data_IF_345492967382
#
_entry.id   IF_345492967382
#
_cell.length_a   1.000
_cell.length_b   1.000
_cell.length_c   1.000
_cell.angle_alpha   90.00
_cell.angle_beta   90.00
_cell.angle_gamma   90.00
#
_symmetry.space_group_name_H-M   'P 1'
#
loop_
_entity.id
_entity.type
_entity.pdbx_description
1 polymer ?
#
# COMPACT_ATOMS: atom_id res chain seq x y z
N UNK A 1 -41.37 -53.62 -51.43
CA UNK A 1 -40.66 -52.07 -52.09
C UNK A 1 -41.96 -51.07 -51.38
N UNK A 2 -41.55 -50.01 -50.39
CA UNK A 2 -40.69 -49.34 -50.01
C UNK A 2 -40.89 -48.81 -48.36
N UNK A 3 -40.02 -49.07 -48.22
CA UNK A 3 -39.62 -48.68 -46.60
C UNK A 3 -40.36 -46.77 -46.39
N UNK A 4 -40.81 -46.56 -45.44
CA UNK A 4 -40.61 -45.07 -44.71
C UNK A 4 -40.79 -44.85 -43.82
N UNK A 5 -40.08 -45.37 -42.44
CA UNK A 5 -39.12 -44.82 -41.71
C UNK A 5 -39.73 -43.42 -41.06
N UNK A 6 -39.42 -43.47 -40.06
CA UNK A 6 -40.61 -42.62 -38.61
C UNK A 6 -39.40 -41.14 -38.12
N UNK A 7 -40.03 -39.96 -37.76
CA UNK A 7 -39.09 -39.12 -37.77
C UNK A 7 -40.34 -38.41 -36.05
N UNK A 8 -39.39 -38.60 -34.88
CA UNK A 8 -39.66 -38.35 -33.79
C UNK A 8 -38.50 -37.48 -33.63
N UNK A 9 -39.39 -36.14 -33.36
CA UNK A 9 -37.92 -34.63 -33.10
C UNK A 9 -37.95 -35.00 -31.55
N UNK A 10 -36.77 -35.35 -31.20
CA UNK A 10 -36.53 -35.21 -30.16
C UNK A 10 -35.95 -33.83 -29.74
N UNK A 11 -36.79 -33.03 -28.15
CA UNK A 11 -36.30 -32.10 -27.93
C UNK A 11 -34.81 -32.35 -27.03
N UNK A 12 -33.92 -32.74 -27.32
CA UNK A 12 -32.52 -32.56 -26.31
C UNK A 12 -32.38 -31.29 -25.72
N UNK A 13 -32.65 -31.44 -24.36
CA UNK A 13 -32.58 -30.60 -23.00
C UNK A 13 -31.02 -30.82 -23.04
N UNK A 14 -30.55 -29.79 -23.83
CA UNK A 14 -28.84 -29.29 -23.44
C UNK A 14 -29.01 -28.84 -21.82
N UNK A 15 -28.53 -29.81 -21.30
CA UNK A 15 -28.24 -29.11 -19.39
C UNK A 15 -26.73 -28.50 -19.86
N UNK A 16 -26.47 -27.16 -20.02
CA UNK A 16 -25.34 -26.41 -19.80
C UNK A 16 -24.98 -26.96 -18.56
N UNK A 17 -24.03 -27.89 -17.99
CA UNK A 17 -22.89 -28.12 -17.51
C UNK A 17 -22.24 -26.69 -17.16
N UNK A 18 -23.13 -26.29 -15.77
CA UNK A 18 -22.00 -25.11 -15.32
C UNK A 18 -20.91 -25.98 -15.16
N UNK A 19 -19.84 -25.55 -15.69
CA UNK A 19 -18.18 -25.81 -14.93
C UNK A 19 -18.32 -25.66 -13.57
N UNK A 20 -18.06 -26.12 -13.11
CA UNK A 20 -17.85 -27.14 -11.89
C UNK A 20 -16.30 -25.72 -11.78
N UNK A 21 -16.74 -24.07 -10.87
CA UNK A 21 -15.38 -23.42 -10.61
C UNK A 21 -14.47 -24.53 -10.00
N UNK A 22 -13.44 -25.15 -10.65
CA UNK A 22 -12.68 -25.77 -10.33
C UNK A 22 -11.88 -24.55 -9.08
N UNK A 23 -11.99 -25.15 -7.59
CA UNK A 23 -10.90 -24.90 -6.24
C UNK A 23 -9.50 -24.59 -7.22
N UNK A 24 -8.70 -23.26 -7.50
CA UNK A 24 -7.32 -23.07 -7.80
C UNK A 24 -6.70 -23.60 -6.94
N UNK A 25 -5.91 -24.88 -6.98
CA UNK A 25 -4.90 -24.74 -5.99
C UNK A 25 -3.81 -23.46 -6.13
N UNK A 26 -3.54 -23.03 -4.58
CA UNK A 26 -2.61 -22.03 -4.10
C UNK A 26 -2.09 -21.06 -5.08
N UNK A 27 -3.49 -20.62 -5.69
CA UNK A 27 -3.64 -18.79 -6.03
C UNK A 27 -3.13 -18.43 -5.67
N UNK A 28 -1.56 -17.83 -5.79
CA UNK A 28 -0.93 -16.25 -5.63
C UNK A 28 -1.65 -15.28 -5.69
N UNK A 29 -3.00 -15.05 -6.43
CA UNK A 29 -4.05 -14.11 -6.04
C UNK A 29 -4.54 -13.81 -5.08
N UNK A 30 -5.09 -12.82 -4.77
CA UNK A 30 -5.62 -11.85 -3.90
C UNK A 30 -6.29 -11.34 -3.73
N UNK A 31 -7.60 -10.73 -2.52
CA UNK A 31 -7.59 -9.63 -2.86
C UNK A 31 -7.64 -8.89 -1.31
N UNK A 32 -7.45 -7.68 -1.55
CA UNK A 32 -7.03 -6.71 -0.76
C UNK A 32 -8.29 -5.36 -0.76
N UNK A 33 -7.62 -4.10 0.20
CA UNK A 33 -8.25 -2.93 0.64
C UNK A 33 -7.22 -1.84 0.30
N UNK A 34 -7.29 -0.79 0.96
CA UNK A 34 -6.70 0.62 1.05
C UNK A 34 -7.18 1.39 2.38
N UNK A 35 -6.96 1.24 3.21
CA UNK A 35 -7.10 2.88 3.93
C UNK A 35 -6.25 3.18 4.65
N UNK A 36 -5.82 4.53 3.83
CA UNK A 36 -4.77 5.62 4.54
C UNK A 36 -4.95 6.21 5.44
N UNK A 37 -6.02 5.97 6.69
CA UNK A 37 -5.95 6.32 8.00
C UNK A 37 -6.26 5.66 8.85
N UNK A 38 -6.22 4.11 8.14
CA UNK A 38 -6.54 3.33 9.63
C UNK A 38 -5.61 2.95 11.16
N UNK A 39 -4.38 3.95 11.07
CA UNK A 39 -3.51 4.18 12.43
C UNK A 39 -4.19 5.05 13.08
N UNK A 40 -4.79 5.95 12.44
CA UNK A 40 -5.80 6.83 13.17
C UNK A 40 -6.90 6.81 13.94
N UNK A 41 -7.80 5.65 13.19
CA UNK A 41 -9.04 5.63 14.08
C UNK A 41 -8.94 4.64 14.95
N UNK A 42 -10.03 4.98 15.94
CA UNK A 42 -9.85 4.05 17.47
C UNK A 42 -9.79 2.92 17.04
N UNK A 43 -9.80 2.25 18.18
CA UNK A 43 -9.18 0.73 18.60
C UNK A 43 -10.76 0.26 18.18
N UNK A 44 -11.37 0.10 18.37
CA UNK A 44 -12.98 -0.15 17.67
C UNK A 44 -13.00 -0.05 16.85
N UNK A 45 -12.98 1.17 16.02
CA UNK A 45 -13.43 1.32 14.56
C UNK A 45 -12.00 0.27 13.83
N UNK A 46 -10.56 0.08 14.28
CA UNK A 46 -9.57 -0.46 13.40
C UNK A 46 -10.42 -2.16 13.71
N UNK A 47 -11.03 -2.67 14.84
CA UNK A 47 -10.69 -4.14 14.78
C UNK A 47 -12.19 -3.95 14.02
N UNK A 48 -13.12 -3.42 14.04
CA UNK A 48 -14.30 -3.48 13.37
C UNK A 48 -13.60 -3.75 11.57
N UNK A 49 -13.42 -2.47 10.90
CA UNK A 49 -12.51 -2.82 9.86
C UNK A 49 -11.93 -3.85 9.69
N UNK A 50 -11.04 -4.39 10.36
CA UNK A 50 -10.10 -5.40 9.95
C UNK A 50 -10.67 -6.85 10.30
N UNK A 51 -11.58 -7.28 11.36
CA UNK A 51 -12.41 -8.24 11.18
C UNK A 51 -13.30 -8.15 9.97
N UNK A 52 -14.03 -7.34 9.56
CA UNK A 52 -14.94 -7.64 8.31
C UNK A 52 -13.99 -8.16 7.62
N UNK A 53 -12.72 -7.29 7.01
CA UNK A 53 -11.70 -7.66 5.85
C UNK A 53 -11.37 -9.27 5.92
N UNK A 54 -11.25 -9.74 7.22
CA UNK A 54 -10.83 -11.33 7.85
C UNK A 54 -12.04 -11.64 7.23
N UNK A 55 -13.29 -11.32 7.72
CA UNK A 55 -14.49 -11.71 7.43
C UNK A 55 -14.70 -11.90 5.78
N UNK A 56 -14.70 -10.83 4.86
CA UNK A 56 -14.88 -11.27 3.86
C UNK A 56 -13.69 -11.80 2.52
N UNK A 57 -12.57 -12.24 3.77
CA UNK A 57 -11.17 -13.33 3.12
C UNK A 57 -10.09 -12.21 2.48
N UNK A 58 -10.45 -11.13 2.45
CA UNK A 58 -9.47 -9.98 2.00
C UNK A 58 -8.02 -10.58 2.66
N UNK A 59 -6.63 -10.11 1.58
CA UNK A 59 -5.42 -10.61 2.33
C UNK A 59 -4.28 -9.65 2.51
N UNK A 60 -4.69 -8.37 1.71
CA UNK A 60 -3.69 -7.38 1.78
C UNK A 60 -4.30 -5.87 2.19
N UNK A 61 -4.38 -5.27 2.84
CA UNK A 61 -4.74 -3.96 3.24
C UNK A 61 -3.53 -3.12 2.77
N UNK A 62 -3.34 -2.21 1.90
CA UNK A 62 -2.69 -1.20 1.54
C UNK A 62 -2.59 0.10 2.92
N UNK A 63 -1.46 0.69 3.01
CA UNK A 63 -1.29 1.61 4.39
C UNK A 63 -0.37 2.93 4.16
N UNK A 64 -0.87 3.91 4.69
CA UNK A 64 0.47 5.38 4.40
C UNK A 64 1.01 5.31 5.57
N UNK A 65 2.15 5.94 5.55
CA UNK A 65 2.72 6.77 6.57
C UNK A 65 2.58 8.38 6.07
N UNK A 66 1.36 8.51 7.18
CA UNK A 66 0.91 9.74 7.41
C UNK A 66 0.29 10.21 8.24
N UNK A 67 0.15 11.35 8.54
CA UNK A 67 -0.84 12.36 10.13
C UNK A 67 -1.73 11.68 9.75
N UNK A 68 -2.76 12.65 11.02
CA UNK A 68 -4.60 12.69 10.81
C UNK A 68 -4.38 13.19 12.37
N UNK A 69 -5.83 14.15 11.97
CA UNK A 69 -6.32 15.12 13.08
C UNK A 69 -7.08 13.97 14.36
N UNK A 70 -7.21 14.60 15.08
CA UNK A 70 -8.34 14.25 15.95
C UNK A 70 -9.66 14.34 15.61
N UNK A 71 -10.68 13.68 15.64
CA UNK A 71 -12.05 13.83 15.45
C UNK A 71 -13.31 12.74 14.69
N UNK A 72 -13.52 13.42 13.47
CA UNK A 72 -13.94 12.49 12.44
C UNK A 72 -13.95 12.39 11.33
N UNK A 73 -13.30 11.74 10.63
CA UNK A 73 -13.21 11.23 9.60
C UNK A 73 -13.80 9.78 8.92
N UNK A 74 -14.71 10.65 7.43
CA UNK A 74 -15.45 9.22 6.96
C UNK A 74 -16.57 8.96 7.79
N UNK A 75 -17.04 9.61 8.46
CA UNK A 75 -18.01 8.86 9.86
C UNK A 75 -17.41 8.05 10.38
N UNK A 76 -15.93 8.05 10.54
CA UNK A 76 -15.25 7.10 11.65
C UNK A 76 -14.87 8.43 12.85
N UNK A 77 -14.48 7.89 13.91
CA UNK A 77 -13.45 8.48 15.23
C UNK A 77 -12.26 8.09 14.68
N UNK A 78 -11.11 9.29 14.63
CA UNK A 78 -9.81 9.12 14.60
C UNK A 78 -9.32 9.63 16.26
N UNK A 79 -7.76 9.59 16.33
CA UNK A 79 -7.07 9.89 17.48
C UNK A 79 -6.28 10.45 16.36
N UNK A 80 -5.44 11.50 17.41
CA UNK A 80 -4.17 12.53 16.31
C UNK A 80 -3.34 11.54 16.38
N UNK A 81 -2.26 11.48 15.31
CA UNK A 81 -1.30 10.82 14.77
C UNK A 81 -0.59 12.38 13.87
N UNK A 82 1.09 12.46 14.45
CA UNK A 82 1.47 14.28 14.13
C UNK A 82 1.69 13.67 12.80
N UNK A 83 1.81 14.35 11.48
CA UNK A 83 3.05 14.04 10.24
C UNK A 83 4.25 13.20 10.66
N UNK A 84 4.50 12.06 9.98
CA UNK A 84 6.19 11.88 10.29
C UNK A 84 7.13 12.51 9.95
N UNK A 85 7.08 13.69 9.42
CA UNK A 85 8.25 14.67 9.01
C UNK A 85 7.71 15.86 9.01
N UNK A 86 7.87 16.92 10.03
CA UNK A 86 7.00 18.37 9.61
C UNK A 86 8.35 18.98 9.59
N UNK A 87 9.71 18.59 9.91
CA UNK A 87 11.01 18.93 9.13
C UNK A 87 12.03 18.35 8.58
N UNK A 88 12.54 18.34 7.55
CA UNK A 88 12.99 17.11 6.86
C UNK A 88 14.33 16.68 8.03
N UNK A 89 13.84 15.44 8.01
CA UNK A 89 15.64 14.30 8.18
C UNK A 89 14.55 14.57 10.34
N UNK A 90 13.83 15.28 10.42
CA UNK A 90 13.25 14.91 11.83
C UNK A 90 11.87 14.34 11.55
N UNK A 91 12.01 12.66 11.95
CA UNK A 91 11.28 11.46 11.88
C UNK A 91 10.26 11.17 13.27
N UNK A 92 9.64 12.04 13.05
CA UNK A 92 8.46 11.25 14.11
C UNK A 92 7.40 10.15 14.07
N UNK A 93 8.42 9.22 15.05
CA UNK A 93 8.79 7.87 15.29
C UNK A 93 6.91 6.92 15.80
N UNK A 94 6.20 8.15 16.29
CA UNK A 94 4.78 7.82 16.89
C UNK A 94 4.11 7.63 15.64
N UNK A 95 4.15 8.14 14.76
CA UNK A 95 3.45 7.36 13.03
C UNK A 95 3.53 6.14 12.78
N UNK A 96 4.95 5.78 12.87
CA UNK A 96 5.10 4.32 12.31
C UNK A 96 4.80 3.39 13.82
N UNK A 97 4.59 3.69 15.04
CA UNK A 97 4.23 2.94 16.11
C UNK A 97 2.74 3.27 16.00
N UNK A 98 2.05 3.89 15.69
CA UNK A 98 0.87 3.60 15.13
C UNK A 98 -0.18 2.59 14.11
N UNK A 99 1.07 3.05 13.17
CA UNK A 99 0.97 1.75 12.15
C UNK A 99 1.29 0.76 12.56
N UNK A 100 2.91 0.50 13.50
CA UNK A 100 2.93 -0.77 14.10
C UNK A 100 1.95 -1.52 14.69
N UNK A 101 1.27 -0.68 15.30
CA UNK A 101 -0.19 -1.69 16.71
C UNK A 101 -1.36 -1.86 15.44
N UNK A 102 -1.30 -1.47 13.85
CA UNK A 102 -2.28 -1.96 13.11
C UNK A 102 -1.54 -3.18 12.38
N UNK A 103 -0.28 -3.21 12.19
CA UNK A 103 0.34 -4.32 11.70
C UNK A 103 0.40 -5.72 12.60
N UNK A 104 0.20 -5.36 14.13
CA UNK A 104 0.03 -5.96 15.08
C UNK A 104 -1.38 -6.86 14.90
N UNK A 105 -2.45 -6.16 14.76
CA UNK A 105 -3.85 -6.39 14.79
C UNK A 105 -4.18 -6.85 13.11
N UNK A 106 -3.31 -6.50 12.09
CA UNK A 106 -3.22 -7.52 10.99
C UNK A 106 -2.62 -8.82 10.74
N UNK A 107 -1.77 -9.25 11.30
CA UNK A 107 -0.86 -10.43 11.68
C UNK A 107 -1.91 -11.32 12.48
N UNK A 108 -2.57 -10.86 13.16
CA UNK A 108 -3.63 -11.51 14.53
C UNK A 108 -4.77 -12.13 13.43
N UNK A 109 -5.01 -11.07 12.23
CA UNK A 109 -6.50 -11.14 11.69
C UNK A 109 -6.07 -12.20 10.41
N UNK A 110 -4.42 -12.79 9.94
CA UNK A 110 -4.03 -13.28 8.93
C UNK A 110 -4.04 -12.12 7.88
N UNK A 111 -4.08 -11.13 7.91
CA UNK A 111 -3.66 -10.17 6.22
C UNK A 111 -2.28 -9.24 6.64
N UNK A 112 -2.00 -9.59 5.04
CA UNK A 112 -0.69 -8.62 5.06
C UNK A 112 -0.67 -6.79 4.58
N UNK A 113 0.44 -6.24 4.61
CA UNK A 113 0.02 -5.00 4.78
C UNK A 113 0.99 -4.42 3.57
N UNK A 114 0.60 -3.69 2.17
CA UNK A 114 1.97 -2.87 1.50
C UNK A 114 1.69 -1.39 2.21
N UNK A 115 3.32 -1.11 2.72
CA UNK A 115 3.18 0.28 2.92
C UNK A 115 3.52 1.15 1.69
N UNK A 116 2.95 2.51 2.29
CA UNK A 116 3.00 3.64 1.25
C UNK A 116 3.71 4.65 2.15
N UNK A 117 5.52 5.11 2.00
CA UNK A 117 5.71 6.33 2.96
C UNK A 117 5.88 7.27 2.38
N UNK A 118 5.40 7.87 1.97
CA UNK A 118 4.56 9.39 1.57
C UNK A 118 3.80 9.55 0.43
N UNK A 119 3.44 10.49 0.23
CA UNK A 119 1.84 10.15 -0.71
C UNK A 119 1.99 11.98 -1.30
N UNK A 120 2.20 11.74 -3.14
CA UNK A 120 2.18 12.61 -3.72
C UNK A 120 1.78 13.58 -3.90
N UNK A 121 0.38 13.41 -3.98
CA UNK A 121 -0.53 14.73 -3.57
C UNK A 121 -0.54 15.57 -2.40
N UNK A 122 0.66 15.49 -2.16
CA UNK A 122 1.00 16.51 -0.96
C UNK A 122 2.14 17.38 -1.52
N UNK A 123 2.78 17.39 -2.84
CA UNK A 123 3.50 17.58 -3.41
C UNK A 123 2.73 18.86 -4.18
N UNK A 124 3.18 19.99 -5.19
CA UNK A 124 2.76 21.09 -5.47
C UNK A 124 2.44 20.53 -6.73
N UNK A 125 1.40 20.60 -7.55
CA UNK A 125 1.89 20.85 -9.28
C UNK A 125 2.15 22.26 -9.54
N UNK A 126 2.28 22.43 -10.67
CA UNK A 126 3.69 23.47 -11.27
C UNK A 126 2.13 24.61 -11.44
N UNK A 127 2.59 25.87 -10.58
CA UNK A 127 1.83 27.07 -10.65
C UNK A 127 1.08 26.72 -9.59
N UNK A 128 1.24 25.63 -8.25
CA UNK A 128 -0.06 25.69 -7.60
C UNK A 128 1.11 25.74 -6.14
N UNK A 129 0.60 26.35 -4.92
CA UNK A 129 1.09 26.43 -3.85
C UNK A 129 0.74 25.28 -2.79
N UNK A 130 -0.09 24.82 -3.07
CA UNK A 130 -0.39 23.27 -2.16
C UNK A 130 -0.83 22.04 -3.67
N UNK A 131 -0.57 20.74 -3.37
CA UNK A 131 -0.78 19.72 -3.33
C UNK A 131 -2.50 19.32 -3.48
N UNK A 132 -2.62 18.37 -4.48
CA UNK A 132 -3.71 17.90 -4.16
C UNK A 132 -4.40 17.78 -2.73
N UNK A 133 -4.13 17.16 -1.96
CA UNK A 133 -3.89 16.51 -0.41
C UNK A 133 -3.33 16.91 0.49
N UNK A 134 -3.25 19.07 0.29
CA UNK A 134 -2.41 19.65 1.23
C UNK A 134 -1.23 19.77 0.81
N UNK A 135 -0.19 20.75 1.01
CA UNK A 135 1.58 19.96 1.39
C UNK A 135 1.89 19.99 2.75
N UNK A 136 2.63 18.80 2.19
CA UNK A 136 4.11 18.26 3.22
C UNK A 136 5.43 19.51 3.35
N UNK A 137 5.80 19.15 4.45
CA UNK A 137 7.55 19.45 4.24
C UNK A 137 8.07 19.39 3.19
N UNK A 138 8.06 18.45 2.01
CA UNK A 138 9.08 18.38 0.84
C UNK A 138 7.94 19.11 -0.07
N UNK A 139 6.84 19.41 -0.23
CA UNK A 139 6.04 20.07 -1.38
C UNK A 139 6.89 21.69 -0.91
N UNK A 140 6.78 21.91 0.43
CA UNK A 140 7.06 23.24 1.05
C UNK A 140 8.79 23.66 0.47
N UNK A 141 9.49 22.64 0.51
CA UNK A 141 10.70 23.00 0.66
C UNK A 141 11.42 22.99 -0.36
N UNK A 142 10.48 22.31 -1.68
CA UNK A 142 10.99 22.08 -3.53
C UNK A 142 9.94 23.14 -3.99
N UNK A 143 8.83 23.53 -3.46
CA UNK A 143 8.33 24.64 -3.69
C UNK A 143 7.03 23.58 -5.25
N UNK A 144 7.18 22.64 -5.95
CA UNK A 144 6.62 21.97 -7.34
C UNK A 144 7.07 20.37 -7.00
N UNK A 145 6.18 19.41 -7.07
CA UNK A 145 6.42 18.11 -7.61
C UNK A 145 7.58 18.16 -8.58
N UNK A 146 8.07 18.77 -9.66
CA UNK A 146 9.21 18.54 -10.38
C UNK A 146 10.01 19.46 -9.90
N UNK A 147 10.31 19.96 -9.03
CA UNK A 147 11.70 20.18 -8.14
C UNK A 147 11.83 18.67 -7.47
N UNK A 148 11.39 18.42 -6.40
CA UNK A 148 10.67 17.24 -5.76
C UNK A 148 11.55 16.15 -6.27
N UNK A 149 11.02 15.52 -8.15
CA UNK A 149 11.30 14.76 -8.52
C UNK A 149 13.07 14.77 -9.06
N UNK A 150 13.11 16.19 -9.38
CA UNK A 150 14.43 16.19 -10.44
C UNK A 150 15.72 16.60 -9.15
N UNK A 151 15.41 16.71 -8.07
CA UNK A 151 16.46 17.27 -7.19
C UNK A 151 17.50 16.37 -6.82
N UNK A 152 18.68 16.18 -7.02
CA UNK A 152 19.60 15.54 -5.98
C UNK A 152 19.07 15.73 -4.50
N UNK A 153 19.13 16.74 -3.94
CA UNK A 153 18.94 16.95 -2.22
C UNK A 153 17.51 16.06 -1.89
N UNK A 154 16.60 16.54 -3.14
CA UNK A 154 14.87 16.16 -2.50
C UNK A 154 15.54 14.65 -2.55
N UNK A 155 15.81 14.12 -3.71
CA UNK A 155 15.99 12.83 -3.85
C UNK A 155 17.02 11.70 -2.86
N UNK A 156 18.15 12.30 -1.97
CA UNK A 156 19.16 12.11 -1.24
C UNK A 156 18.11 12.27 0.08
N UNK A 157 17.41 13.03 0.78
CA UNK A 157 16.58 13.15 1.98
C UNK A 157 15.25 12.44 1.66
N UNK A 158 14.86 12.26 0.24
CA UNK A 158 13.77 11.13 0.36
C UNK A 158 14.36 10.16 0.60
N UNK A 159 15.55 9.06 0.36
CA UNK A 159 16.37 7.91 0.01
C UNK A 159 16.67 7.78 2.15
N UNK A 160 16.66 8.89 2.76
CA UNK A 160 17.08 8.67 4.28
C UNK A 160 15.56 8.65 5.22
N UNK A 161 14.32 9.40 4.74
CA UNK A 161 12.89 8.96 4.94
C UNK A 161 12.68 7.65 4.68
N UNK A 162 13.09 7.01 3.44
CA UNK A 162 13.02 5.86 3.34
C UNK A 162 13.93 4.39 4.02
N UNK A 163 14.73 5.09 4.30
CA UNK A 163 15.81 4.46 5.29
C UNK A 163 15.06 4.15 6.98
N UNK A 164 14.68 5.31 7.38
CA UNK A 164 14.43 5.28 8.52
C UNK A 164 13.06 4.65 8.87
N UNK A 165 11.82 4.99 7.90
CA UNK A 165 10.84 3.84 8.09
C UNK A 165 11.26 2.71 8.15
N UNK A 166 12.49 1.86 6.37
CA UNK A 166 12.55 0.70 6.43
C UNK A 166 12.97 0.32 8.04
N UNK A 167 14.47 0.72 8.29
CA UNK A 167 14.64 0.29 9.62
C UNK A 167 14.09 0.61 11.16
N UNK A 168 12.76 0.90 11.31
CA UNK A 168 11.70 1.18 12.06
C UNK A 168 11.96 -0.04 13.01
N UNK A 169 11.94 0.08 13.68
CA UNK A 169 12.20 -1.29 15.13
C UNK A 169 10.83 -1.43 15.76
N UNK A 170 10.10 -2.25 15.40
CA UNK A 170 8.98 -2.58 15.78
C UNK A 170 8.90 -3.33 16.63
N UNK A 171 8.34 -2.47 17.99
CA UNK A 171 8.15 -2.88 19.39
C UNK A 171 7.32 -4.16 19.63
N UNK A 172 6.01 -4.33 18.66
CA UNK A 172 5.38 -5.05 18.20
C UNK A 172 5.93 -6.91 17.78
N UNK A 173 6.67 -6.76 16.93
CA UNK A 173 7.53 -7.96 16.33
C UNK A 173 9.02 -8.21 16.82
N UNK A 174 9.46 -7.18 18.00
CA UNK A 174 10.86 -7.09 18.20
C UNK A 174 11.99 -6.98 16.49
N UNK A 175 11.74 -6.36 15.52
CA UNK A 175 12.62 -6.83 14.25
C UNK A 175 12.13 -5.25 13.25
N UNK A 176 13.26 -5.13 12.66
CA UNK A 176 13.33 -3.80 11.52
C UNK A 176 11.98 -4.05 10.56
N UNK A 177 11.34 -3.25 10.42
CA UNK A 177 10.14 -3.31 9.39
C UNK A 177 10.57 -4.23 8.03
N UNK A 178 12.17 -3.52 7.57
CA UNK A 178 12.25 -4.16 6.10
C UNK A 178 12.47 -5.59 6.54
N UNK A 179 12.58 -6.24 7.74
CA UNK A 179 12.39 -7.61 8.00
C UNK A 179 10.97 -8.44 8.52
N UNK A 180 10.42 -7.97 8.84
CA UNK A 180 8.84 -8.52 9.23
C UNK A 180 8.10 -8.95 7.68
N UNK A 181 8.68 -9.85 6.94
CA UNK A 181 7.64 -10.28 6.23
C UNK A 181 6.48 -11.26 6.39
N UNK A 182 6.73 -11.53 7.74
CA UNK A 182 5.55 -12.18 8.57
C UNK A 182 4.03 -11.09 8.59
N UNK A 183 4.48 -9.84 8.08
CA UNK A 183 3.08 -9.25 8.40
C UNK A 183 3.15 -8.02 6.96
N UNK A 184 4.17 -7.67 6.56
CA UNK A 184 4.55 -6.50 5.27
C UNK A 184 5.20 -7.37 4.13
N UNK A 185 3.75 -7.26 3.67
CA UNK A 185 3.95 -7.97 2.04
C UNK A 185 4.86 -6.87 1.28
N UNK A 186 5.22 -5.46 1.57
CA UNK A 186 5.69 -4.68 0.60
C UNK A 186 5.96 -3.44 0.66
N UNK A 187 6.53 -2.66 0.35
CA UNK A 187 6.57 -1.21 0.26
C UNK A 187 7.00 -0.39 -0.97
N UNK A 188 6.23 0.34 -1.28
CA UNK A 188 5.55 1.10 -2.41
C UNK A 188 7.20 1.99 -2.15
N UNK A 189 7.13 2.97 -3.75
CA UNK A 189 8.24 4.15 -3.55
C UNK A 189 7.25 5.07 -3.12
N UNK A 190 5.93 5.27 -3.60
CA UNK A 190 5.37 6.46 -2.87
C UNK A 190 3.90 6.40 -3.36
N UNK A 191 3.02 6.65 -2.67
CA UNK A 191 1.44 6.77 -3.43
C UNK A 191 1.29 7.34 -4.36
N UNK A 192 0.84 6.85 -5.91
CA UNK A 192 0.68 7.66 -6.94
C UNK A 192 2.13 8.58 -7.36
N UNK A 193 3.55 8.31 -7.45
CA UNK A 193 4.26 9.17 -7.60
C UNK A 193 3.93 9.97 -9.26
N UNK A 194 4.78 10.92 -9.53
CA UNK A 194 4.84 11.82 -10.56
C UNK A 194 2.96 12.58 -10.74
N UNK A 195 1.98 11.88 -10.09
CA UNK A 195 0.23 12.61 -10.30
C UNK A 195 0.73 13.97 -10.85
N UNK A 196 1.67 14.91 -10.31
CA UNK A 196 1.80 15.99 -10.92
C UNK A 196 2.81 16.81 -11.37
N UNK A 197 3.12 15.83 -12.24
CA UNK A 197 4.34 15.86 -13.23
C UNK A 197 4.96 14.78 -14.41
N UNK A 198 3.53 14.30 -14.92
CA UNK A 198 3.46 13.65 -16.31
C UNK A 198 4.77 13.75 -17.07
N UNK A 199 5.26 14.72 -17.61
CA UNK A 199 6.53 14.52 -18.46
C UNK A 199 7.60 14.11 -17.79
N UNK A 200 7.60 13.74 -16.48
CA UNK A 200 8.95 13.25 -15.67
C UNK A 200 8.52 11.61 -16.29
N UNK A 201 7.08 11.13 -16.03
CA UNK A 201 6.70 9.54 -16.46
C UNK A 201 7.01 9.18 -18.28
N UNK A 202 7.50 10.58 -19.24
CA UNK A 202 7.82 10.18 -20.13
C UNK A 202 9.33 9.94 -20.09
N UNK A 203 9.71 9.32 -21.18
CA UNK A 203 11.39 9.19 -21.67
C UNK A 203 11.89 8.03 -20.48
N UNK A 204 10.74 7.60 -20.13
CA UNK A 204 11.45 5.92 -19.15
C UNK A 204 12.33 6.76 -17.79
N UNK A 205 11.97 7.50 -17.45
CA UNK A 205 12.51 7.99 -15.71
C UNK A 205 13.33 8.75 -16.44
N UNK A 206 13.45 10.09 -16.59
CA UNK A 206 14.54 11.03 -16.94
C UNK A 206 15.66 11.58 -15.91
N UNK A 207 14.98 11.49 -14.85
CA UNK A 207 15.35 11.65 -13.34
C UNK A 207 16.24 10.54 -12.80
N UNK A 208 16.15 9.42 -13.22
CA UNK A 208 16.26 8.22 -12.20
C UNK A 208 15.78 8.67 -10.95
N UNK A 209 14.24 8.68 -10.39
CA UNK A 209 13.71 8.88 -9.35
C UNK A 209 13.45 7.79 -9.16
N UNK A 210 12.27 7.02 -9.92
CA UNK A 210 11.73 5.63 -10.10
C UNK A 210 12.56 4.59 -9.46
N UNK A 211 13.83 4.89 -10.52
CA UNK A 211 15.08 3.38 -10.73
C UNK A 211 15.43 3.60 -9.51
N UNK A 212 16.09 4.70 -9.52
CA UNK A 212 17.18 5.11 -8.37
C UNK A 212 16.43 4.96 -6.87
N UNK A 213 15.28 5.12 -6.60
CA UNK A 213 14.66 5.22 -5.15
C UNK A 213 14.28 4.01 -5.05
N UNK A 214 14.17 2.79 -5.93
CA UNK A 214 13.75 1.37 -6.10
C UNK A 214 15.20 1.10 -5.64
N UNK A 215 16.11 1.33 -5.99
CA UNK A 215 17.57 0.32 -5.90
C UNK A 215 18.18 0.53 -4.77
N UNK A 216 17.83 2.22 -4.43
CA UNK A 216 17.99 2.44 -2.88
C UNK A 216 17.42 1.28 -1.86
N UNK A 217 16.14 1.81 -1.91
CA UNK A 217 15.46 0.57 -1.61
C UNK A 217 15.35 -0.81 -1.63
N UNK A 218 15.78 -1.50 -2.26
CA UNK A 218 16.18 -2.74 -2.61
C UNK A 218 17.76 -3.03 -1.79
N UNK A 219 18.60 -2.18 -1.91
CA UNK A 219 19.99 -1.75 -0.96
C UNK A 219 19.66 -2.19 0.60
N UNK A 220 18.61 -1.10 0.96
CA UNK A 220 17.89 -1.22 2.46
C UNK A 220 17.33 -2.52 2.81
N UNK A 221 16.88 -3.25 1.87
CA UNK A 221 15.88 -4.43 2.01
C UNK A 221 16.93 -5.65 1.72
N UNK A 222 17.87 -5.65 1.23
CA UNK A 222 19.47 -6.51 1.47
C UNK A 222 19.17 -7.64 1.08
N UNK A 223 18.81 -9.07 2.28
CA UNK A 223 18.48 -10.20 1.52
C UNK A 223 17.12 -10.39 2.14
N UNK A 224 15.96 -9.03 2.57
CA UNK A 224 14.93 -9.80 2.85
C UNK A 224 13.74 -9.49 1.67
N UNK A 225 14.60 -8.81 0.80
CA UNK A 225 13.77 -8.90 -1.05
C UNK A 225 13.57 -10.26 -1.44
N UNK A 226 14.59 -11.60 -1.10
CA UNK A 226 14.36 -12.76 -1.13
C UNK A 226 13.36 -13.59 -0.70
N UNK A 227 12.80 -13.45 0.04
CA UNK A 227 11.52 -14.01 1.09
C UNK A 227 9.86 -13.47 1.69
N UNK A 228 9.60 -13.16 0.44
CA UNK A 228 8.03 -12.83 0.54
C UNK A 228 7.41 -14.29 0.70
N UNK A 229 7.37 -15.09 2.20
CA UNK A 229 6.10 -15.50 2.76
C UNK A 229 5.33 -15.70 2.14
N UNK A 230 4.87 -16.73 1.38
CA UNK A 230 3.74 -17.35 0.25
C UNK A 230 2.23 -16.91 1.40
N UNK A 231 1.47 -16.36 0.59
CA UNK A 231 -0.02 -15.87 1.06
C UNK A 231 -0.72 -17.43 1.29
N UNK A 232 -0.17 -18.23 1.12
CA UNK A 232 -0.61 -19.65 0.88
C UNK A 232 -0.50 -20.27 2.62
N UNK A 233 0.29 -19.71 3.53
CA UNK A 233 0.68 -19.83 4.43
C UNK A 233 -0.14 -19.39 5.57
N UNK A 234 -0.82 -18.07 5.35
CA UNK A 234 -1.26 -17.57 6.24
C UNK A 234 -2.83 -18.28 6.36
N UNK A 235 -3.27 -18.93 7.55
CA UNK A 235 -4.13 -20.06 7.36
C UNK A 235 -5.32 -19.08 8.33
#
# INVERSE_FOLDING_TARGET
MKLSLSLIVGLGASCLSASAIEKRNSSNSWAGSDNYYLHALSSDDQATYINALKGFGAKVVRLWVTGADDGCTKSSSTNSVPAYESTIGDYQTSTLAALDSVLSQLHTAGIKAIISPHDANLLPPAGSSTGYNGIDIYGQTYGSSDAFYSSADAKAQYDARLASILNYQSPAFGKAWKDLSEVIMAFDLQNEPMIASDDKLASNDPDDWLCGRAGNMKTILGSSVSNPQPLSTIS
#
